data_IF_333513722047
#
_entry.id   IF_333513722047
#
_cell.length_a   1.000
_cell.length_b   1.000
_cell.length_c   1.000
_cell.angle_alpha   90.00
_cell.angle_beta   90.00
_cell.angle_gamma   90.00
#
_symmetry.space_group_name_H-M   'P 1'
#
loop_
_entity.id
_entity.type
_entity.pdbx_description
1 polymer ?
#
# COMPACT_ATOMS: atom_id res chain seq x y z
N UNK A 1 -10.19 -9.12 -13.79
CA UNK A 1 -9.83 -7.13 -14.11
C UNK A 1 -9.64 -6.52 -13.16
N UNK A 2 -10.86 -7.55 -11.88
CA UNK A 2 -10.93 -6.14 -10.35
C UNK A 2 -9.64 -6.34 -9.80
N UNK A 3 -8.72 -7.16 -9.30
CA UNK A 3 -7.86 -7.51 -8.71
C UNK A 3 -6.49 -6.24 -8.84
N UNK A 4 -6.46 -6.18 -9.56
CA UNK A 4 -5.13 -4.99 -10.47
C UNK A 4 -5.86 -3.27 -9.44
N UNK A 5 -7.05 -3.47 -9.73
CA UNK A 5 -7.90 -2.26 -9.75
C UNK A 5 -7.96 -1.83 -8.12
N UNK A 6 -8.53 -2.74 -7.39
CA UNK A 6 -8.63 -2.93 -5.69
C UNK A 6 -7.35 -2.77 -5.48
N UNK A 7 -6.31 -3.08 -5.85
CA UNK A 7 -4.66 -2.92 -5.71
C UNK A 7 -4.31 -1.57 -5.34
N UNK A 8 -4.95 -1.58 -6.99
CA UNK A 8 -3.84 0.10 -7.48
C UNK A 8 -4.55 1.23 -6.37
N UNK A 9 -5.68 0.99 -5.98
CA UNK A 9 -6.56 1.96 -5.44
C UNK A 9 -6.33 2.09 -4.06
N UNK A 10 -6.25 0.59 -3.19
CA UNK A 10 -5.89 0.56 -2.33
C UNK A 10 -4.16 1.01 -1.80
N UNK A 11 -3.82 1.06 -3.03
CA UNK A 11 -2.28 1.06 -2.65
C UNK A 11 -2.04 3.11 -2.81
N UNK A 12 -2.50 3.44 -3.86
CA UNK A 12 -2.66 4.85 -3.70
C UNK A 12 -3.68 5.92 -2.17
N UNK A 13 -4.22 5.00 -1.86
CA UNK A 13 -4.94 5.30 -0.33
C UNK A 13 -3.66 5.21 0.44
N UNK A 14 -3.20 4.18 0.54
CA UNK A 14 -2.23 3.87 1.47
C UNK A 14 -0.89 4.66 1.49
N UNK A 15 -0.64 5.49 0.23
CA UNK A 15 0.12 6.59 -0.36
C UNK A 15 -0.32 7.79 0.54
N UNK A 16 -1.51 8.33 -0.01
CA UNK A 16 -2.08 9.22 0.33
C UNK A 16 -2.07 9.60 1.79
N UNK A 17 -2.79 8.18 2.78
CA UNK A 17 -2.23 8.32 4.58
C UNK A 17 -1.03 9.08 4.96
N UNK A 18 -0.02 8.56 4.25
CA UNK A 18 1.35 8.52 4.36
C UNK A 18 1.66 9.89 4.37
N UNK A 19 1.41 10.65 3.35
CA UNK A 19 1.21 12.01 3.34
C UNK A 19 1.16 12.82 4.21
N UNK A 20 -0.09 12.48 5.00
CA UNK A 20 -0.76 13.60 6.06
C UNK A 20 -0.20 13.36 7.23
N UNK A 21 1.00 12.37 7.34
CA UNK A 21 1.64 12.33 8.15
C UNK A 21 2.85 12.77 7.75
N UNK A 22 3.49 13.11 9.03
CA UNK A 22 4.48 13.97 8.10
C UNK A 22 5.87 13.18 8.85
N UNK A 23 5.88 11.82 9.76
CA UNK A 23 7.09 11.04 10.32
C UNK A 23 7.04 10.29 8.84
N UNK A 24 6.41 10.07 8.09
CA UNK A 24 6.50 9.13 6.83
C UNK A 24 7.57 10.54 5.72
N UNK A 25 7.72 11.73 5.56
CA UNK A 25 8.71 12.37 4.91
C UNK A 25 9.79 12.10 4.70
N UNK A 26 10.51 11.26 5.88
CA UNK A 26 11.73 11.54 6.03
C UNK A 26 12.73 10.05 5.50
N UNK A 27 11.36 9.51 4.72
CA UNK A 27 11.83 8.12 4.03
C UNK A 27 11.32 8.34 2.34
N UNK A 28 11.92 7.65 1.35
CA UNK A 28 12.13 8.01 -0.25
C UNK A 28 10.88 8.03 -0.45
N UNK A 29 10.51 8.71 -1.35
CA UNK A 29 8.83 8.54 -2.13
C UNK A 29 9.02 6.85 -2.51
N UNK A 30 10.07 6.23 -3.23
CA UNK A 30 10.13 5.19 -4.03
C UNK A 30 9.76 3.99 -2.39
N UNK A 31 10.46 3.84 -1.83
CA UNK A 31 10.20 2.65 -0.59
C UNK A 31 8.75 3.47 0.04
N UNK A 32 8.16 4.09 0.13
CA UNK A 32 6.86 4.77 0.45
C UNK A 32 5.91 3.86 -0.32
N UNK A 33 6.09 3.62 -1.27
CA UNK A 33 5.01 3.04 -2.68
C UNK A 33 5.48 1.84 -2.81
N UNK A 34 6.54 1.39 -2.46
CA UNK A 34 6.59 -0.14 -2.64
C UNK A 34 6.09 -0.70 -1.48
N UNK A 35 6.10 0.32 0.05
CA UNK A 35 5.58 -0.82 1.06
C UNK A 35 4.04 -0.19 1.14
N UNK A 36 3.33 0.56 0.01
CA UNK A 36 2.06 0.58 0.17
C UNK A 36 1.28 -0.21 -0.96
N UNK A 37 2.05 -0.57 -1.80
CA UNK A 37 1.72 -1.81 -2.84
C UNK A 37 1.74 -3.19 -1.84
N UNK A 38 3.14 -2.86 -0.98
CA UNK A 38 3.35 -4.47 -0.35
C UNK A 38 2.14 -4.69 0.52
N UNK A 39 1.76 -3.65 1.49
CA UNK A 39 0.66 -3.96 2.12
C UNK A 39 -1.20 -3.84 1.42
N UNK A 40 -0.84 -3.25 0.55
CA UNK A 40 -2.12 -3.56 -0.64
C UNK A 40 -2.05 -4.55 -0.65
N UNK A 41 -1.09 -5.17 -1.30
CA UNK A 41 -1.21 -6.97 -1.78
C UNK A 41 -1.48 -7.73 -0.71
N UNK A 42 -0.81 -7.54 0.35
CA UNK A 42 -1.03 -8.11 1.90
C UNK A 42 -2.57 -7.91 2.38
N UNK A 43 -3.11 -6.92 1.98
CA UNK A 43 -4.61 -6.82 2.67
C UNK A 43 -5.91 -7.61 2.06
N UNK A 44 -5.84 -7.28 0.95
CA UNK A 44 -6.16 -8.34 -0.62
C UNK A 44 -6.39 -9.23 -0.55
N UNK A 45 -5.06 -10.37 -0.43
CA UNK A 45 -4.82 -11.86 -0.30
C UNK A 45 -5.01 -12.27 1.05
N UNK A 46 -5.44 -11.30 1.60
CA UNK A 46 -5.66 -11.82 3.57
C UNK A 46 -6.33 -13.30 3.28
N UNK A 47 -7.21 -14.07 2.63
CA UNK A 47 -7.77 -15.17 2.31
C UNK A 47 -6.79 -16.56 2.15
N UNK A 48 -5.33 -16.18 1.80
CA UNK A 48 -4.38 -16.48 1.45
C UNK A 48 -3.51 -16.48 3.17
N UNK A 49 -3.89 -17.58 3.82
CA UNK A 49 -3.37 -17.88 4.87
C UNK A 49 -2.22 -17.14 5.34
N UNK A 50 -1.64 -17.06 6.17
CA UNK A 50 -0.18 -16.11 6.50
C UNK A 50 0.93 -16.95 7.36
N UNK A 51 0.81 -18.38 7.21
CA UNK A 51 1.57 -19.07 7.49
C UNK A 51 1.18 -20.39 6.24
#
# INVERSE_FOLDING_TARGET
MDRIYELEFLANYLAELTLLDYDFLKFVPSLVAASALFLAKWTLDQLSHPW
#
